data_IF_758459047606
#
_entry.id   IF_758459047606
#
_cell.length_a   1.000
_cell.length_b   1.000
_cell.length_c   1.000
_cell.angle_alpha   90.00
_cell.angle_beta   90.00
_cell.angle_gamma   90.00
#
_symmetry.space_group_name_H-M   'P 1'
#
loop_
_entity.id
_entity.type
_entity.pdbx_description
1 polymer ?
#
# COMPACT_ATOMS: atom_id res chain seq x y z
N UNK A 1 6.77 -22.22 -11.71
CA UNK A 1 6.44 -21.08 -12.35
C UNK A 1 6.53 -20.98 -13.61
N UNK A 2 5.81 -20.51 -14.64
CA UNK A 2 6.31 -20.07 -15.79
C UNK A 2 6.85 -18.45 -16.07
N UNK A 3 7.98 -18.16 -16.25
CA UNK A 3 8.39 -16.58 -16.46
C UNK A 3 8.11 -16.49 -17.76
N UNK A 4 8.23 -15.00 -18.04
CA UNK A 4 7.82 -14.29 -19.28
C UNK A 4 8.36 -13.15 -19.65
N UNK A 5 8.82 -12.93 -21.57
CA UNK A 5 9.60 -11.67 -21.66
C UNK A 5 8.33 -11.54 -22.73
N UNK A 6 8.64 -10.02 -23.02
CA UNK A 6 7.86 -9.49 -23.87
C UNK A 6 9.19 -8.65 -25.35
N UNK A 7 8.90 -9.25 -26.12
CA UNK A 7 10.26 -8.72 -27.22
C UNK A 7 9.06 -7.96 -28.65
N UNK A 8 9.91 -6.75 -28.78
CA UNK A 8 9.67 -5.96 -29.53
C UNK A 8 10.36 -6.70 -31.11
N UNK A 9 9.79 -7.09 -32.18
CA UNK A 9 10.24 -7.70 -33.47
C UNK A 9 11.19 -6.50 -34.30
N UNK A 10 10.62 -5.19 -34.20
CA UNK A 10 11.46 -4.64 -34.71
C UNK A 10 12.45 -3.96 -34.54
N UNK A 11 12.87 -3.55 -32.88
CA UNK A 11 13.59 -3.10 -32.55
C UNK A 11 14.79 -4.03 -31.86
N UNK A 12 14.66 -5.52 -31.93
CA UNK A 12 15.20 -6.65 -31.72
C UNK A 12 15.00 -6.37 -29.72
N UNK A 13 14.33 -5.54 -29.41
CA UNK A 13 14.50 -5.30 -28.02
C UNK A 13 13.41 -5.98 -27.26
N UNK A 14 14.11 -6.80 -26.01
CA UNK A 14 13.14 -7.83 -24.52
C UNK A 14 13.10 -6.67 -23.59
N UNK A 15 12.27 -6.98 -23.03
CA UNK A 15 12.42 -6.96 -21.00
C UNK A 15 11.85 -7.94 -20.61
N UNK A 16 12.03 -8.46 -19.25
CA UNK A 16 11.42 -9.71 -18.57
C UNK A 16 10.52 -9.36 -17.64
N UNK A 17 9.54 -9.71 -17.76
CA UNK A 17 8.16 -9.72 -16.66
C UNK A 17 8.58 -10.98 -15.84
N UNK A 18 9.25 -11.74 -16.07
CA UNK A 18 9.18 -12.81 -14.90
C UNK A 18 7.77 -13.45 -14.16
N UNK A 19 7.70 -14.20 -13.55
CA UNK A 19 6.66 -14.71 -12.95
C UNK A 19 5.60 -13.81 -12.57
N UNK A 20 4.04 -13.99 -13.05
CA UNK A 20 2.77 -13.30 -12.81
C UNK A 20 2.29 -13.83 -11.39
N UNK A 21 2.35 -12.75 -10.55
CA UNK A 21 1.66 -12.71 -8.88
C UNK A 21 0.30 -12.78 -8.85
N UNK A 22 -0.48 -14.10 -9.09
CA UNK A 22 -2.02 -13.69 -8.63
C UNK A 22 -2.81 -12.89 -7.63
N UNK A 23 -2.00 -12.83 -6.77
CA UNK A 23 -2.49 -11.66 -5.58
C UNK A 23 -2.20 -10.27 -5.86
N UNK A 24 -1.31 -10.30 -5.89
CA UNK A 24 -0.72 -8.58 -6.71
C UNK A 24 -1.71 -8.59 -7.62
N UNK A 25 -1.82 -9.21 -8.88
CA UNK A 25 -2.17 -9.14 -9.86
C UNK A 25 -1.51 -8.56 -11.19
N UNK A 26 -0.02 -8.48 -10.73
CA UNK A 26 1.33 -8.04 -11.17
C UNK A 26 2.29 -8.86 -11.81
N UNK A 27 3.16 -8.82 -12.86
CA UNK A 27 4.16 -9.48 -13.17
C UNK A 27 5.29 -8.70 -11.84
N UNK A 28 6.12 -9.48 -11.23
CA UNK A 28 7.64 -9.46 -10.74
C UNK A 28 8.32 -8.40 -11.18
N UNK A 29 8.24 -8.21 -13.20
CA UNK A 29 9.37 -7.20 -13.41
C UNK A 29 10.26 -7.89 -13.37
N UNK A 30 11.44 -6.72 -13.30
CA UNK A 30 13.07 -6.66 -13.89
C UNK A 30 13.60 -7.25 -13.11
N UNK A 31 14.64 -7.74 -12.35
CA UNK A 31 15.78 -8.38 -11.83
C UNK A 31 16.98 -7.23 -11.30
N UNK A 32 17.17 -6.99 -10.28
CA UNK A 32 18.80 -6.37 -9.97
C UNK A 32 19.46 -6.97 -9.08
N UNK A 33 20.80 -7.35 -10.26
CA UNK A 33 21.58 -8.14 -9.46
C UNK A 33 21.86 -7.66 -8.07
N UNK A 34 22.30 -6.28 -8.39
CA UNK A 34 22.93 -5.29 -7.33
C UNK A 34 21.98 -5.38 -5.91
N UNK A 35 20.96 -5.14 -5.99
CA UNK A 35 20.35 -5.42 -4.59
C UNK A 35 19.63 -6.58 -4.56
N UNK A 36 19.50 -7.80 -4.87
CA UNK A 36 19.14 -9.06 -5.07
C UNK A 36 17.24 -9.06 -5.34
N UNK A 37 16.81 -8.52 -5.77
CA UNK A 37 15.40 -7.97 -5.97
C UNK A 37 14.74 -7.92 -7.19
N UNK A 38 13.49 -7.80 -7.21
CA UNK A 38 12.34 -7.72 -8.21
C UNK A 38 12.38 -6.43 -7.98
N UNK A 39 11.56 -5.40 -9.31
CA UNK A 39 11.16 -4.12 -9.57
C UNK A 39 10.02 -4.44 -8.76
N UNK A 40 9.10 -4.88 -8.71
CA UNK A 40 8.05 -5.63 -8.12
C UNK A 40 6.86 -4.04 -8.85
N UNK A 41 7.02 -3.63 -10.09
CA UNK A 41 6.18 -2.63 -10.25
C UNK A 41 6.18 -2.53 -11.63
N UNK A 42 5.28 -1.80 -12.73
CA UNK A 42 4.38 -1.95 -13.60
C UNK A 42 5.91 -1.29 -14.71
N UNK A 43 6.46 -0.38 -14.41
CA UNK A 43 7.35 1.12 -14.88
C UNK A 43 8.26 0.96 -16.05
N UNK A 44 8.82 -0.36 -15.82
CA UNK A 44 9.99 -0.94 -16.68
C UNK A 44 8.95 -1.66 -18.02
N UNK A 45 7.89 -2.43 -17.20
CA UNK A 45 7.02 -2.98 -18.63
C UNK A 45 5.96 -1.80 -19.05
N UNK A 46 5.90 -0.36 -18.35
CA UNK A 46 5.20 0.96 -19.07
C UNK A 46 6.11 1.40 -20.19
N UNK A 47 7.00 1.76 -19.75
CA UNK A 47 7.92 2.43 -20.58
C UNK A 47 8.60 1.77 -21.69
N UNK A 48 8.63 0.29 -21.66
CA UNK A 48 9.09 -0.03 -23.07
C UNK A 48 7.84 -0.51 -23.91
N UNK A 49 6.41 -0.64 -23.06
CA UNK A 49 5.13 -0.60 -24.27
C UNK A 49 4.99 1.10 -24.90
N UNK A 50 5.20 2.14 -23.80
CA UNK A 50 5.08 3.44 -24.75
C UNK A 50 6.43 3.88 -25.35
N UNK A 51 7.51 3.26 -25.28
CA UNK A 51 8.97 3.08 -26.54
C UNK A 51 8.68 2.75 -27.58
N UNK A 52 7.86 1.37 -27.69
CA UNK A 52 7.50 0.66 -28.87
C UNK A 52 5.75 0.56 -29.24
N UNK A 53 5.33 1.88 -29.28
CA UNK A 53 4.02 2.01 -29.88
C UNK A 53 4.11 1.68 -31.34
N UNK A 54 3.22 0.93 -31.42
CA UNK A 54 2.67 0.46 -33.02
C UNK A 54 3.64 -0.36 -34.01
N UNK A 55 4.47 -0.68 -32.99
CA UNK A 55 5.58 -1.95 -33.10
C UNK A 55 4.42 -3.43 -32.57
N UNK A 56 4.77 -4.35 -33.24
CA UNK A 56 4.50 -5.72 -32.75
C UNK A 56 5.11 -5.83 -31.46
N UNK A 57 4.72 -6.50 -30.86
CA UNK A 57 5.40 -6.71 -29.59
C UNK A 57 4.71 -8.53 -28.62
N UNK A 58 5.14 -9.44 -28.73
CA UNK A 58 5.09 -10.67 -28.52
C UNK A 58 5.61 -11.34 -27.05
N UNK A 59 4.80 -11.61 -26.64
CA UNK A 59 4.91 -12.39 -25.32
C UNK A 59 5.04 -13.80 -25.32
N UNK A 60 6.48 -13.73 -24.29
CA UNK A 60 7.31 -15.17 -25.18
C UNK A 60 7.50 -15.97 -24.15
N UNK A 61 7.05 -17.08 -23.75
CA UNK A 61 6.82 -18.40 -22.10
C UNK A 61 8.50 -18.73 -22.32
N UNK A 62 8.82 -18.47 -20.99
CA UNK A 62 9.88 -19.21 -20.56
C UNK A 62 9.77 -20.93 -21.22
N UNK A 63 11.31 -21.55 -21.02
CA UNK A 63 11.17 -22.96 -21.78
C UNK A 63 11.10 -23.17 -23.13
N UNK A 64 11.00 -21.95 -24.12
CA UNK A 64 10.95 -22.01 -25.37
C UNK A 64 12.14 -22.20 -26.00
N UNK A 65 12.46 -22.37 -27.10
CA UNK A 65 13.47 -22.02 -27.94
C UNK A 65 13.31 -20.70 -28.26
N UNK A 66 12.97 -20.23 -28.43
CA UNK A 66 12.82 -18.69 -29.22
C UNK A 66 12.85 -17.68 -27.79
N UNK A 67 12.67 -18.47 -26.52
CA UNK A 67 13.06 -17.51 -25.57
C UNK A 67 14.79 -17.58 -25.22
N UNK A 68 15.48 -18.63 -25.09
CA UNK A 68 16.67 -18.61 -25.19
C UNK A 68 17.49 -17.84 -26.74
N UNK A 69 16.88 -17.49 -27.41
CA UNK A 69 17.08 -16.99 -28.66
C UNK A 69 17.18 -16.01 -28.58
N UNK A 70 16.33 -14.93 -27.99
CA UNK A 70 15.77 -14.06 -27.52
C UNK A 70 16.74 -13.26 -26.61
N UNK A 71 17.05 -13.82 -25.79
CA UNK A 71 18.16 -13.65 -24.53
C UNK A 71 19.58 -13.29 -24.99
N UNK A 72 19.76 -14.18 -26.02
CA UNK A 72 21.22 -14.29 -26.51
C UNK A 72 21.59 -13.34 -27.29
N UNK A 73 20.27 -12.80 -28.22
CA UNK A 73 20.61 -12.04 -29.75
C UNK A 73 20.04 -10.85 -29.49
N UNK A 74 19.07 -10.27 -28.68
CA UNK A 74 18.39 -9.46 -28.50
C UNK A 74 18.77 -8.28 -27.24
N UNK A 75 18.29 -7.00 -28.00
CA UNK A 75 19.07 -6.10 -26.61
C UNK A 75 18.15 -5.86 -25.18
N UNK A 76 18.88 -5.92 -24.44
CA UNK A 76 18.05 -5.87 -23.16
C UNK A 76 17.51 -4.25 -22.85
N UNK A 77 16.11 -4.15 -22.87
CA UNK A 77 15.75 -2.97 -22.66
C UNK A 77 16.01 -2.14 -21.35
N UNK A 78 16.50 -1.07 -21.30
CA UNK A 78 16.96 -0.45 -19.37
C UNK A 78 17.94 -1.17 -19.31
N UNK A 79 18.40 -2.18 -19.33
CA UNK A 79 19.36 -2.95 -18.54
C UNK A 79 20.40 -1.93 -17.39
N UNK A 80 20.66 -0.92 -17.84
CA UNK A 80 21.85 0.12 -17.12
C UNK A 80 20.56 0.74 -16.00
N UNK A 81 19.67 0.54 -16.56
CA UNK A 81 18.34 1.68 -15.23
C UNK A 81 17.72 0.71 -14.53
N UNK A 82 18.31 -0.69 -14.23
CA UNK A 82 16.93 -1.57 -13.85
C UNK A 82 17.20 -1.07 -12.00
N UNK A 83 18.82 -1.53 -11.63
CA UNK A 83 19.18 -1.02 -10.28
C UNK A 83 18.63 0.30 -9.80
N UNK A 84 18.69 1.46 -10.64
CA UNK A 84 17.60 2.81 -9.85
C UNK A 84 16.01 2.36 -10.02
N UNK A 85 15.78 1.35 -10.72
CA UNK A 85 13.90 1.52 -10.96
C UNK A 85 13.41 0.66 -9.14
N UNK A 86 14.55 -0.63 -9.21
CA UNK A 86 14.43 -1.12 -7.92
C UNK A 86 14.79 -0.51 -6.28
N UNK A 87 15.69 0.24 -6.62
CA UNK A 87 15.94 1.65 -5.62
C UNK A 87 14.76 2.59 -5.24
N UNK A 88 14.24 2.79 -6.26
CA UNK A 88 12.61 3.57 -6.14
C UNK A 88 11.84 2.59 -5.73
N UNK A 89 12.11 1.66 -5.90
CA UNK A 89 10.68 0.81 -5.67
C UNK A 89 10.74 0.61 -4.24
N UNK A 90 11.83 0.19 -4.02
CA UNK A 90 12.02 -0.06 -2.39
C UNK A 90 12.11 1.46 -1.73
N UNK A 91 12.77 2.52 -1.89
CA UNK A 91 11.88 3.77 -1.08
C UNK A 91 10.71 3.95 -0.96
N UNK A 92 9.86 3.73 -2.47
CA UNK A 92 8.51 3.76 -2.25
C UNK A 92 7.58 2.86 -1.47
N UNK A 93 8.28 1.50 -1.31
CA UNK A 93 7.68 0.52 -0.04
C UNK A 93 7.46 1.03 1.41
N UNK A 94 9.24 1.64 1.75
CA UNK A 94 9.24 2.49 2.88
C UNK A 94 9.08 3.53 3.18
N UNK A 95 8.41 4.50 2.15
CA UNK A 95 7.50 5.71 2.49
C UNK A 95 6.15 4.80 2.60
N UNK A 96 5.69 4.18 2.11
CA UNK A 96 4.42 3.65 2.50
C UNK A 96 4.36 2.92 3.43
N UNK A 97 5.27 1.84 4.41
CA UNK A 97 5.47 1.40 5.88
C UNK A 97 5.72 2.81 6.32
N UNK A 98 6.37 4.21 6.49
CA UNK A 98 5.93 4.64 7.22
C UNK A 98 5.05 5.83 7.83
N UNK A 99 4.12 6.16 6.22
CA UNK A 99 2.86 6.81 6.11
C UNK A 99 1.78 5.83 6.79
N UNK A 100 1.80 4.66 6.72
CA UNK A 100 1.08 3.52 7.80
C UNK A 100 1.45 3.81 9.04
N UNK A 101 2.45 3.93 9.02
CA UNK A 101 2.87 4.26 11.07
C UNK A 101 2.63 5.64 10.95
N UNK A 102 2.74 6.46 10.50
CA UNK A 102 2.07 7.99 10.90
C UNK A 102 0.45 8.03 11.27
N UNK A 103 0.07 7.23 10.34
CA UNK A 103 -1.65 7.22 9.96
C UNK A 103 -2.04 6.77 11.19
N UNK A 104 -1.75 5.61 11.70
CA UNK A 104 -1.39 4.79 13.15
C UNK A 104 -1.24 5.64 14.11
N UNK A 105 -0.17 6.84 14.60
CA UNK A 105 -0.19 7.46 15.11
C UNK A 105 -0.70 8.40 15.17
N UNK A 106 -1.24 9.44 14.62
CA UNK A 106 -2.15 10.20 14.43
C UNK A 106 -3.77 9.67 14.80
N UNK A 107 -3.86 8.49 14.05
CA UNK A 107 -5.25 7.41 14.77
C UNK A 107 -5.20 7.78 16.03
N UNK A 108 -4.33 7.18 16.72
CA UNK A 108 -4.24 7.38 18.34
C UNK A 108 -4.13 8.56 19.26
N UNK A 109 -3.80 9.79 18.42
CA UNK A 109 -3.97 11.05 19.35
C UNK A 109 -5.61 11.27 19.10
N UNK A 110 -6.16 11.22 17.63
CA UNK A 110 -7.14 11.59 17.20
C UNK A 110 -8.11 10.97 19.03
N UNK A 111 -7.90 9.47 18.73
CA UNK A 111 -8.81 8.69 19.69
C UNK A 111 -8.78 9.76 21.27
N UNK A 112 -7.23 9.26 21.86
CA UNK A 112 -7.06 10.45 23.03
C UNK A 112 -7.69 11.65 23.06
N UNK A 113 -7.76 12.41 22.10
CA UNK A 113 -8.45 13.44 22.05
C UNK A 113 -10.24 13.43 21.85
N UNK A 114 -10.29 12.75 21.94
CA UNK A 114 -11.80 12.10 21.49
C UNK A 114 -12.24 11.70 23.58
N UNK A 115 -11.07 11.38 23.49
CA UNK A 115 -11.70 10.35 25.08
C UNK A 115 -11.37 11.79 26.53
N UNK A 116 -10.49 12.48 25.79
CA UNK A 116 -10.42 13.56 26.98
C UNK A 116 -11.47 14.56 26.77
N UNK A 117 -11.76 14.93 25.23
CA UNK A 117 -13.19 15.60 25.71
C UNK A 117 -14.69 15.20 26.30
N UNK A 118 -14.41 13.74 25.52
CA UNK A 118 -15.77 13.22 26.13
C UNK A 118 -15.91 13.42 27.91
N UNK A 119 -14.79 13.23 28.84
CA UNK A 119 -14.37 12.95 29.62
C UNK A 119 -14.92 14.73 30.45
N UNK A 120 -14.12 15.65 29.66
CA UNK A 120 -14.80 16.27 29.86
C UNK A 120 -15.67 17.24 29.65
N UNK A 121 -16.75 16.75 29.15
CA UNK A 121 -17.89 16.95 28.65
C UNK A 121 -18.75 16.60 29.86
N UNK A 122 -18.43 15.50 30.01
CA UNK A 122 -18.84 14.37 31.62
C UNK A 122 -18.64 14.83 32.64
N UNK A 123 -17.26 15.92 32.71
CA UNK A 123 -17.56 16.63 34.23
C UNK A 123 -18.19 17.55 34.25
N UNK A 124 -18.41 18.65 33.22
CA UNK A 124 -19.25 19.61 33.34
C UNK A 124 -20.89 19.31 33.56
N UNK A 125 -21.13 18.24 32.80
CA UNK A 125 -22.64 17.44 32.78
C UNK A 125 -22.56 17.16 34.39
N UNK A 126 -21.69 16.69 35.33
CA UNK A 126 -21.91 15.77 36.51
C UNK A 126 -22.49 17.45 37.51
N UNK A 127 -21.68 18.80 36.78
CA UNK A 127 -21.52 19.92 38.02
C UNK A 127 -22.58 20.99 37.59
N UNK A 128 -23.49 20.32 36.63
CA UNK A 128 -24.59 21.00 36.14
C UNK A 128 -25.43 21.07 37.04
N UNK A 129 -26.44 21.95 37.72
CA UNK A 129 -27.21 21.93 38.24
C UNK A 129 -29.04 22.00 37.71
N UNK A 130 -29.39 20.71 37.42
CA UNK A 130 -31.19 20.95 36.87
C UNK A 130 -31.93 22.07 37.89
N UNK A 131 -32.71 22.80 37.25
CA UNK A 131 -33.70 23.77 37.48
C UNK A 131 -34.84 22.81 37.76
N UNK A 132 -35.39 22.41 36.78
CA UNK A 132 -36.61 21.61 36.79
C UNK A 132 -36.32 19.63 36.93
N UNK A 133 -37.46 18.78 37.46
CA UNK A 133 -37.44 17.40 37.43
C UNK A 133 -37.35 16.53 35.65
N UNK A 134 -37.94 17.62 34.65
CA UNK A 134 -37.64 17.29 32.90
C UNK A 134 -36.26 17.05 32.80
N UNK A 135 -35.62 18.65 33.23
CA UNK A 135 -34.29 19.01 33.05
C UNK A 135 -33.27 17.80 33.38
N UNK A 136 -33.58 17.41 34.76
CA UNK A 136 -32.97 15.87 35.00
C UNK A 136 -32.80 15.49 34.61
N UNK A 137 -33.86 15.03 34.46
CA UNK A 137 -34.28 13.18 33.54
C UNK A 137 -33.45 13.20 31.85
N UNK A 138 -33.38 15.07 31.64
CA UNK A 138 -32.77 14.79 30.46
C UNK A 138 -30.47 15.00 30.54
N UNK A 139 -30.49 15.50 31.39
CA UNK A 139 -29.11 15.31 32.26
C UNK A 139 -28.47 14.09 32.36
N UNK A 140 -29.79 12.72 33.22
CA UNK A 140 -29.51 11.48 33.56
C UNK A 140 -28.80 10.89 32.02
N UNK A 141 -30.40 11.22 31.05
CA UNK A 141 -29.95 10.79 29.69
C UNK A 141 -28.42 11.35 28.91
N UNK A 142 -28.30 11.84 29.10
CA UNK A 142 -27.04 12.76 28.39
C UNK A 142 -25.77 11.89 29.42
N UNK A 143 -25.82 11.88 30.24
CA UNK A 143 -24.82 11.23 31.28
C UNK A 143 -24.49 9.44 30.87
N UNK A 144 -25.47 9.52 31.01
CA UNK A 144 -25.38 7.73 30.35
C UNK A 144 -25.00 7.66 28.87
N UNK A 145 -25.38 8.51 28.15
CA UNK A 145 -24.68 8.63 26.65
C UNK A 145 -23.49 9.02 26.32
N UNK A 146 -23.10 9.25 27.41
CA UNK A 146 -21.41 9.82 27.53
C UNK A 146 -20.48 8.97 28.58
N UNK A 147 -20.82 8.25 29.02
CA UNK A 147 -20.21 6.96 30.19
C UNK A 147 -20.07 5.55 28.74
N UNK A 148 -21.31 5.83 28.14
CA UNK A 148 -21.57 4.45 26.70
C UNK A 148 -20.33 5.06 25.80
N UNK A 149 -20.44 5.74 25.25
CA UNK A 149 -19.50 6.46 24.63
C UNK A 149 -18.31 6.26 24.70
N UNK A 150 -17.28 6.97 26.05
CA UNK A 150 -16.44 6.42 27.09
C UNK A 150 -16.33 5.39 27.13
N UNK A 151 -16.77 4.03 27.23
CA UNK A 151 -16.60 2.84 27.33
C UNK A 151 -16.43 2.12 26.30
N UNK A 152 -17.08 2.49 24.80
CA UNK A 152 -16.33 2.35 23.64
C UNK A 152 -15.50 2.71 23.05
N UNK A 153 -15.25 3.96 23.34
CA UNK A 153 -13.87 4.73 22.78
C UNK A 153 -12.47 3.78 23.82
N UNK A 154 -12.84 3.18 25.05
CA UNK A 154 -11.73 2.64 25.87
C UNK A 154 -11.33 1.00 24.97
N UNK A 155 -12.97 0.52 24.67
CA UNK A 155 -12.82 -1.08 24.16
C UNK A 155 -11.78 -0.71 22.92
N UNK A 156 -12.04 0.19 21.96
CA UNK A 156 -11.43 0.34 20.66
C UNK A 156 -9.44 0.74 21.37
N UNK A 157 -9.63 1.52 21.98
CA UNK A 157 -7.90 1.61 22.32
C UNK A 157 -7.35 0.70 23.03
N UNK A 158 -8.29 -0.34 23.97
CA UNK A 158 -7.70 -1.49 24.61
C UNK A 158 -7.66 -2.95 23.66
N UNK A 159 -8.13 -3.21 22.42
CA UNK A 159 -8.35 -3.91 21.31
C UNK A 159 -7.22 -4.03 20.70
N UNK A 160 -6.67 -2.14 20.01
CA UNK A 160 -5.72 -2.15 19.24
C UNK A 160 -4.33 -1.80 19.54
N UNK A 161 -4.20 -2.29 21.41
CA UNK A 161 -2.77 -2.47 22.04
C UNK A 161 -2.65 -3.83 21.73
N UNK A 162 -3.32 -4.71 21.50
CA UNK A 162 -3.09 -6.59 20.83
C UNK A 162 -3.02 -6.80 19.77
N UNK A 163 -2.74 -5.47 18.86
CA UNK A 163 -2.69 -6.58 17.39
C UNK A 163 -1.72 -5.37 16.72
#
# INVERSE_FOLDING_TARGET
MRDYLLYCTYCSSYTLLHSYDKESGSFLGEYSLLHNNYTRDAIVLNKFLLAHLGHTIRTIPSKTDDYRHIISNASHFLEDDIDKYVEESQQRAKFKERDRKSEREIGQVQLYLVEHLLTHELQNLSQARASTPAEGQVFLGKELGFKQALDLVRRVKNDKQLS
#
